data_IF_337461084185
#
_entry.id   IF_337461084185
#
_cell.length_a   1.000
_cell.length_b   1.000
_cell.length_c   1.000
_cell.angle_alpha   90.00
_cell.angle_beta   90.00
_cell.angle_gamma   90.00
#
_symmetry.space_group_name_H-M   'P 1'
#
loop_
_entity.id
_entity.type
_entity.pdbx_description
1 polymer ?
#
# COMPACT_ATOMS: atom_id res chain seq x y z
N UNK A 1 4.52 20.39 9.36
CA UNK A 1 4.16 18.98 8.90
C UNK A 1 2.57 19.38 8.41
N UNK A 2 2.76 19.21 6.97
CA UNK A 2 1.94 19.90 6.05
C UNK A 2 0.38 18.70 5.83
N UNK A 3 0.50 17.72 6.33
CA UNK A 3 -0.66 16.69 6.27
C UNK A 3 -0.26 15.57 4.85
N UNK A 4 0.80 15.88 4.05
CA UNK A 4 1.17 14.75 3.08
C UNK A 4 0.87 13.24 3.09
N UNK A 5 0.94 12.69 4.37
CA UNK A 5 0.49 11.12 4.30
C UNK A 5 -0.93 10.86 4.78
N UNK A 6 -1.41 12.08 5.05
CA UNK A 6 -3.04 11.99 4.91
C UNK A 6 -3.54 11.59 3.65
N UNK A 7 -3.20 12.83 3.00
CA UNK A 7 -3.39 12.95 1.22
C UNK A 7 -2.60 11.87 0.69
N UNK A 8 -1.85 11.47 0.72
CA UNK A 8 -1.27 10.26 0.25
C UNK A 8 -2.33 9.12 0.30
N UNK A 9 -2.92 9.14 1.53
CA UNK A 9 -3.81 8.03 2.15
C UNK A 9 -5.20 8.23 1.54
N UNK A 10 -5.55 9.52 1.23
CA UNK A 10 -6.84 9.58 0.55
C UNK A 10 -7.00 9.18 -1.04
N UNK A 11 -5.42 9.22 -1.32
CA UNK A 11 -5.43 8.72 -2.25
C UNK A 11 -5.54 7.44 -2.89
N UNK A 12 -4.87 6.58 -1.88
CA UNK A 12 -4.85 5.18 -2.08
C UNK A 12 -5.94 4.91 -1.72
N UNK A 13 -7.08 5.49 -1.05
CA UNK A 13 -8.08 5.08 -0.44
C UNK A 13 -9.03 5.03 -1.73
N UNK A 14 -8.73 5.85 -2.61
CA UNK A 14 -9.46 6.34 -3.77
C UNK A 14 -9.35 5.14 -4.91
N UNK A 15 -8.30 5.20 -4.99
CA UNK A 15 -7.90 3.84 -5.95
C UNK A 15 -8.48 2.31 -5.40
N UNK A 16 -8.52 2.19 -4.15
CA UNK A 16 -9.05 1.06 -3.34
C UNK A 16 -10.58 0.61 -3.80
N UNK A 17 -11.29 2.14 -3.61
CA UNK A 17 -12.24 2.25 -4.00
C UNK A 17 -13.10 1.99 -5.13
N UNK A 18 -12.36 2.04 -6.14
CA UNK A 18 -12.83 1.51 -7.61
C UNK A 18 -12.66 -0.23 -7.54
N UNK A 19 -11.99 -0.79 -6.67
CA UNK A 19 -11.93 -2.63 -6.99
C UNK A 19 -12.89 -2.98 -5.82
N UNK A 20 -14.07 -2.43 -5.37
CA UNK A 20 -14.90 -3.04 -4.32
C UNK A 20 -16.21 -3.48 -4.71
N UNK A 21 -16.45 -4.52 -4.82
CA UNK A 21 -17.36 -5.46 -5.12
C UNK A 21 -18.89 -4.93 -4.22
N UNK A 22 -19.66 -5.01 -4.88
CA UNK A 22 -21.32 -4.72 -5.15
C UNK A 22 -21.71 -4.95 -2.96
N UNK A 23 -20.57 -6.69 -2.52
CA UNK A 23 -20.75 -7.32 -1.79
C UNK A 23 -20.08 -6.68 -0.58
N UNK A 24 -19.22 -5.67 -1.05
CA UNK A 24 -18.07 -5.10 -0.42
C UNK A 24 -17.19 -5.47 0.23
N UNK A 25 -16.75 -6.60 -0.74
CA UNK A 25 -15.13 -7.38 -1.05
C UNK A 25 -14.62 -6.14 -1.82
N UNK A 26 -13.11 -6.27 -1.67
CA UNK A 26 -11.73 -5.88 -2.08
C UNK A 26 -11.70 -6.66 -2.99
N UNK A 27 -10.98 -6.60 -4.23
CA UNK A 27 -10.66 -6.95 -5.59
C UNK A 27 -8.92 -6.85 -5.12
N UNK A 28 -7.98 -7.60 -3.92
CA UNK A 28 -6.83 -6.66 -3.85
C UNK A 28 -6.03 -7.09 -5.01
N UNK A 29 -6.08 -7.97 -5.75
CA UNK A 29 -4.86 -8.53 -6.54
C UNK A 29 -5.34 -7.77 -7.91
N UNK A 30 -6.67 -7.24 -8.20
CA UNK A 30 -6.68 -6.21 -9.61
C UNK A 30 -5.86 -4.95 -9.18
N UNK A 31 -4.82 -4.67 -8.24
CA UNK A 31 -4.58 -3.45 -8.26
C UNK A 31 -2.74 -3.12 -7.78
N UNK A 32 -2.04 -2.66 -7.73
CA UNK A 32 -1.17 -2.39 -6.92
C UNK A 32 -0.52 -1.15 -6.41
N UNK A 33 -0.71 -0.96 -5.78
CA UNK A 33 -0.01 1.17 -4.88
C UNK A 33 1.58 1.23 -4.84
N UNK A 34 2.29 1.99 -5.45
CA UNK A 34 3.68 1.69 -5.20
C UNK A 34 3.77 3.92 -4.52
N UNK A 35 4.14 3.43 -3.61
CA UNK A 35 4.89 4.56 -2.65
C UNK A 35 6.27 4.79 -2.69
N UNK A 36 6.82 6.20 -3.23
CA UNK A 36 8.01 6.58 -3.57
C UNK A 36 8.74 7.33 -2.22
N UNK A 37 9.56 7.02 -1.69
CA UNK A 37 10.13 7.98 -0.68
C UNK A 37 11.69 7.79 -0.61
N UNK A 38 12.45 9.06 -0.58
CA UNK A 38 13.94 9.67 -0.76
C UNK A 38 14.81 8.52 0.09
N UNK A 39 14.47 8.51 1.68
CA UNK A 39 15.14 7.48 2.14
C UNK A 39 14.52 6.46 3.02
N UNK A 40 15.37 5.39 3.21
CA UNK A 40 14.94 3.77 3.88
C UNK A 40 14.39 4.34 5.02
N UNK A 41 14.74 5.08 5.72
CA UNK A 41 14.15 5.63 7.17
C UNK A 41 12.29 5.81 7.31
N UNK A 42 12.11 6.65 6.16
CA UNK A 42 10.84 6.86 5.65
C UNK A 42 10.00 6.44 5.26
N UNK A 43 10.36 5.30 4.30
CA UNK A 43 10.13 4.17 3.70
C UNK A 43 9.82 3.33 5.01
N UNK A 44 10.37 2.17 5.70
CA UNK A 44 10.35 1.78 6.82
C UNK A 44 8.90 2.77 8.01
N UNK A 45 9.30 4.26 7.74
CA UNK A 45 8.44 4.54 8.53
C UNK A 45 6.80 4.33 8.31
N UNK A 46 6.77 4.38 6.67
CA UNK A 46 5.35 4.64 6.28
C UNK A 46 4.74 3.39 5.61
N UNK A 47 6.12 2.13 5.36
CA UNK A 47 5.07 0.98 5.54
C UNK A 47 4.09 0.17 7.06
N UNK A 48 4.94 1.06 7.80
CA UNK A 48 4.24 0.76 9.50
C UNK A 48 3.26 1.57 9.75
N UNK A 49 3.01 2.49 8.88
CA UNK A 49 2.26 3.36 9.25
C UNK A 49 1.01 3.25 8.74
N UNK A 50 1.36 3.33 7.22
CA UNK A 50 -0.08 2.54 6.07
C UNK A 50 -0.29 0.83 6.50
N UNK A 51 0.49 -0.05 6.59
CA UNK A 51 0.71 -1.10 6.79
C UNK A 51 -1.10 -1.27 8.04
N UNK A 52 -0.39 -0.41 9.12
CA UNK A 52 -1.48 -0.36 10.07
C UNK A 52 -3.09 0.33 9.80
N UNK A 53 -2.85 0.97 9.33
CA UNK A 53 -3.24 1.50 8.61
C UNK A 53 -4.84 1.11 7.21
N UNK A 54 -4.11 0.06 6.51
CA UNK A 54 -4.76 -1.06 5.95
C UNK A 54 -4.74 -2.02 6.34
N UNK A 55 -4.53 -2.46 7.01
CA UNK A 55 -4.70 -4.03 7.23
C UNK A 55 -6.29 -4.27 7.85
N UNK A 56 -7.36 -3.67 7.72
CA UNK A 56 -8.37 -4.03 7.93
C UNK A 56 -9.33 -4.06 6.49
N UNK A 57 -8.39 -3.54 5.47
CA UNK A 57 -8.82 -3.98 4.30
C UNK A 57 -8.00 -5.03 3.40
N UNK A 58 -7.81 -5.96 3.84
CA UNK A 58 -7.14 -7.01 3.54
C UNK A 58 -5.82 -7.07 2.45
N UNK A 59 -5.73 -5.65 2.71
CA UNK A 59 -3.75 -5.00 2.22
C UNK A 59 -2.53 -5.44 2.63
N UNK A 60 -1.70 -5.67 1.83
CA UNK A 60 -0.55 -6.24 2.52
C UNK A 60 0.41 -4.95 2.24
N UNK A 61 1.38 -4.25 3.10
CA UNK A 61 2.14 -2.93 2.26
C UNK A 61 3.74 -3.45 2.88
N UNK A 62 4.25 -3.88 1.83
CA UNK A 62 5.96 -4.31 2.19
C UNK A 62 7.03 -2.99 1.52
N UNK A 63 8.00 -2.86 2.30
CA UNK A 63 9.59 -2.58 1.64
C UNK A 63 9.79 -2.92 0.30
N UNK A 64 10.12 -2.18 -0.85
CA UNK A 64 10.72 -2.91 -2.09
C UNK A 64 11.98 -2.43 -1.96
N UNK A 65 13.18 -3.41 -1.71
CA UNK A 65 14.36 -3.46 -1.25
C UNK A 65 14.87 -4.18 -2.84
N UNK A 66 15.82 -3.23 -3.31
CA UNK A 66 16.86 -4.49 -4.44
C UNK A 66 17.48 -5.45 -4.16
N UNK A 67 17.68 -5.64 -2.39
CA UNK A 67 18.86 -6.92 -1.86
C UNK A 67 17.49 -7.94 -1.87
N UNK A 68 16.29 -7.43 -1.55
CA UNK A 68 15.73 -8.81 -1.30
C UNK A 68 14.29 -8.71 -2.27
N UNK A 69 15.23 -9.77 -3.11
CA UNK A 69 14.07 -10.62 -4.28
C UNK A 69 12.55 -11.04 -3.27
N UNK A 70 11.98 -9.98 -3.41
CA UNK A 70 10.27 -10.65 -2.86
C UNK A 70 10.32 -12.02 -3.90
N UNK A 71 9.64 -12.85 -3.81
CA UNK A 71 9.92 -13.90 -4.68
C UNK A 71 8.62 -13.69 -5.69
N UNK A 72 9.33 -13.42 -7.04
CA UNK A 72 8.17 -12.76 -7.83
C UNK A 72 6.99 -13.34 -7.71
N UNK A 73 6.17 -14.33 -7.14
CA UNK A 73 4.95 -14.57 -6.31
C UNK A 73 4.43 -12.99 -5.63
N UNK A 74 5.33 -12.70 -4.79
CA UNK A 74 4.49 -11.20 -3.93
C UNK A 74 4.02 -10.69 -5.02
N UNK A 75 4.69 -10.31 -6.26
CA UNK A 75 4.33 -9.38 -6.58
C UNK A 75 3.15 -9.21 -7.36
N UNK A 76 2.92 -10.98 -7.93
CA UNK A 76 1.61 -11.10 -8.81
C UNK A 76 0.92 -11.04 -8.05
N UNK A 77 0.54 -11.44 -6.60
CA UNK A 77 -0.70 -12.11 -6.08
C UNK A 77 -0.84 -10.66 -5.57
#
# INVERSE_FOLDING_TARGET
GAGKTNVALMCMLREIGKHINMDGTINVDDFKIIYIAPMRSLVQEMVGSFGKRLATYGITVAELTGDHQLCKEEISA
#
